data_IF_859532227120
#
_entry.id   IF_859532227120
#
_cell.length_a   1.000
_cell.length_b   1.000
_cell.length_c   1.000
_cell.angle_alpha   90.00
_cell.angle_beta   90.00
_cell.angle_gamma   90.00
#
_symmetry.space_group_name_H-M   'P 1'
#
loop_
_entity.id
_entity.type
_entity.pdbx_description
1 polymer ?
#
# COMPACT_ATOMS: atom_id res chain seq x y z
N UNK A 1 6.12 -8.60 -14.76
CA UNK A 1 6.27 -9.24 -13.92
C UNK A 1 5.82 -8.82 -12.76
N UNK A 2 5.67 -10.48 -11.88
CA UNK A 2 4.61 -10.16 -10.45
C UNK A 2 5.01 -10.60 -9.24
N UNK A 3 4.51 -9.24 -8.16
CA UNK A 3 5.45 -9.15 -6.91
C UNK A 3 4.36 -9.78 -6.07
N UNK A 4 4.65 -10.11 -5.28
CA UNK A 4 4.15 -11.08 -4.13
C UNK A 4 4.89 -10.45 -2.85
N UNK A 5 3.98 -9.90 -1.61
CA UNK A 5 4.77 -10.01 -0.61
C UNK A 5 4.05 -10.28 0.86
N UNK A 6 4.93 -11.24 1.85
CA UNK A 6 4.18 -11.15 2.86
C UNK A 6 4.70 -9.90 3.69
N UNK A 7 3.66 -9.27 4.27
CA UNK A 7 4.11 -8.71 5.41
C UNK A 7 4.80 -9.37 6.44
N UNK A 8 3.93 -10.15 6.98
CA UNK A 8 4.37 -10.89 8.41
C UNK A 8 5.87 -10.89 8.34
N UNK A 9 6.17 -11.33 6.97
CA UNK A 9 7.66 -11.79 6.88
C UNK A 9 8.58 -10.37 7.00
N UNK A 10 8.24 -9.64 5.99
CA UNK A 10 9.04 -8.35 6.02
C UNK A 10 9.20 -7.49 7.03
N UNK A 11 8.23 -7.21 7.98
CA UNK A 11 7.94 -6.32 9.19
C UNK A 11 7.28 -7.24 10.32
N UNK A 12 7.15 -8.38 10.74
CA UNK A 12 6.36 -8.85 11.55
C UNK A 12 4.82 -8.57 11.75
N UNK A 13 4.03 -8.83 12.78
CA UNK A 13 2.96 -9.00 13.14
C UNK A 13 2.39 -7.54 13.23
N UNK A 14 3.29 -6.51 13.54
CA UNK A 14 2.73 -5.14 13.64
C UNK A 14 3.41 -4.02 12.49
N UNK A 15 2.18 -3.76 11.83
CA UNK A 15 2.94 -2.35 10.84
C UNK A 15 2.43 -1.55 11.28
N UNK A 16 3.67 -0.95 12.62
CA UNK A 16 3.65 0.39 12.86
C UNK A 16 4.69 1.44 12.31
N UNK A 17 5.81 1.31 11.99
CA UNK A 17 6.47 2.08 10.79
C UNK A 17 6.64 2.86 9.69
N UNK A 18 5.50 3.96 10.11
CA UNK A 18 5.20 4.54 8.76
C UNK A 18 7.09 4.73 7.59
N UNK A 19 8.02 5.09 8.49
CA UNK A 19 9.20 5.47 8.00
C UNK A 19 9.33 4.02 7.35
N UNK A 20 10.04 2.77 7.80
CA UNK A 20 10.19 1.90 7.56
C UNK A 20 9.20 1.30 6.05
N UNK A 21 8.11 1.44 6.10
CA UNK A 21 7.27 1.42 5.26
C UNK A 21 7.32 2.26 3.74
N UNK A 22 7.59 3.47 3.81
CA UNK A 22 8.00 4.20 3.23
C UNK A 22 9.48 3.77 2.23
N UNK A 23 10.04 3.54 2.75
CA UNK A 23 11.43 2.57 2.35
C UNK A 23 11.27 1.12 1.53
N UNK A 24 10.02 0.83 2.00
CA UNK A 24 10.10 -0.67 1.45
C UNK A 24 9.48 -0.14 0.02
N UNK A 25 8.61 0.72 0.63
CA UNK A 25 7.97 0.93 -0.99
C UNK A 25 8.44 1.36 -1.78
N UNK A 26 9.65 2.22 -1.90
CA UNK A 26 9.77 3.25 -2.78
C UNK A 26 11.35 2.37 -3.43
N UNK A 27 12.09 1.31 -2.33
CA UNK A 27 13.21 0.34 -2.95
C UNK A 27 12.73 -1.18 -3.48
N UNK A 28 11.09 -1.47 -2.98
CA UNK A 28 10.83 -2.74 -3.32
C UNK A 28 9.60 -2.64 -4.58
N UNK A 29 8.86 -1.91 -4.74
CA UNK A 29 7.87 -1.24 -5.65
C UNK A 29 8.36 -0.19 -6.38
N UNK A 30 8.20 0.99 -6.15
CA UNK A 30 8.77 2.06 -6.67
C UNK A 30 9.29 2.13 -8.18
N UNK A 31 10.95 1.50 -7.49
CA UNK A 31 12.00 1.48 -8.29
C UNK A 31 11.89 0.12 -9.63
N UNK A 32 10.50 -0.07 -9.66
CA UNK A 32 10.22 -1.82 -10.68
C UNK A 32 8.59 -1.13 -11.37
N UNK A 33 8.53 -0.16 -10.62
CA UNK A 33 6.68 -0.02 -11.04
C UNK A 33 6.25 -0.07 -12.55
N UNK A 34 7.22 0.16 -13.06
CA UNK A 34 7.07 0.65 -14.96
C UNK A 34 6.89 -1.04 -15.30
N UNK A 35 7.48 -1.99 -14.56
CA UNK A 35 7.56 -2.99 -14.99
C UNK A 35 6.68 -4.04 -14.72
N UNK A 36 6.00 -3.86 -13.53
CA UNK A 36 5.21 -4.69 -13.06
C UNK A 36 3.22 -4.56 -13.32
N UNK A 37 3.30 -5.99 -13.38
CA UNK A 37 1.96 -6.46 -13.93
C UNK A 37 1.14 -6.36 -12.87
N UNK A 38 1.52 -6.68 -11.87
CA UNK A 38 0.66 -7.06 -10.43
C UNK A 38 1.35 -6.88 -9.17
N UNK A 39 0.85 -6.50 -7.87
CA UNK A 39 1.86 -6.64 -6.65
C UNK A 39 0.78 -7.15 -5.99
N UNK A 40 1.03 -7.93 -5.40
CA UNK A 40 -0.46 -8.92 -3.71
C UNK A 40 0.40 -8.84 -2.52
N UNK A 41 -0.02 -7.61 -1.55
CA UNK A 41 0.43 -7.88 -0.10
C UNK A 41 -0.49 -8.88 0.49
N UNK A 42 0.47 -9.54 0.75
CA UNK A 42 -0.34 -10.72 2.12
C UNK A 42 -0.40 -10.38 3.02
N UNK A 43 -1.14 -9.86 3.72
CA UNK A 43 -1.51 -9.01 5.08
C UNK A 43 -2.16 -10.15 6.18
N UNK A 44 -2.21 -11.59 5.92
CA UNK A 44 -2.59 -12.63 6.83
C UNK A 44 -1.56 -12.63 8.17
N UNK A 45 -2.25 -12.67 9.75
CA UNK A 45 -1.42 -12.69 10.98
C UNK A 45 -0.87 -11.31 11.04
N UNK A 46 -1.24 -10.26 9.99
CA UNK A 46 -1.04 -8.77 10.74
C UNK A 46 -2.08 -8.44 12.12
N UNK A 47 -1.93 -7.91 12.94
CA UNK A 47 -2.61 -7.67 14.25
C UNK A 47 -2.82 -6.65 14.70
N UNK A 48 -1.86 -5.71 14.22
CA UNK A 48 -1.64 -4.53 14.60
C UNK A 48 -1.20 -3.42 13.39
N UNK A 49 -1.80 -2.34 13.15
CA UNK A 49 -1.05 -1.44 12.31
C UNK A 49 -1.77 0.04 12.89
N UNK A 50 -1.07 1.21 11.92
CA UNK A 50 -1.20 2.89 12.20
C UNK A 50 -1.39 3.20 10.93
N UNK A 51 -2.21 4.29 11.13
CA UNK A 51 -2.48 5.28 10.23
C UNK A 51 -1.14 5.75 9.28
N UNK A 52 -0.12 5.82 10.17
CA UNK A 52 0.91 6.24 9.77
C UNK A 52 1.74 5.01 9.05
N UNK A 53 1.64 4.21 9.02
CA UNK A 53 2.21 2.56 8.14
C UNK A 53 1.44 3.02 6.53
N UNK A 54 -0.27 3.06 7.12
CA UNK A 54 -0.74 2.40 6.11
C UNK A 54 -0.72 3.86 4.92
N UNK A 55 -0.88 4.81 5.56
CA UNK A 55 -0.57 5.84 4.48
C UNK A 55 0.76 6.25 3.84
N UNK A 56 1.94 5.99 4.73
CA UNK A 56 3.00 6.23 4.08
C UNK A 56 3.45 4.87 3.22
N UNK A 57 2.99 4.03 3.19
CA UNK A 57 2.96 3.09 2.54
C UNK A 57 2.11 2.61 0.92
N UNK A 58 0.49 1.91 1.30
CA UNK A 58 -0.44 2.20 0.84
C UNK A 58 -1.45 3.67 0.44
N UNK A 59 -1.23 4.47 1.44
CA UNK A 59 -1.72 5.49 0.74
C UNK A 59 -1.22 6.47 -0.16
N UNK A 60 0.23 6.34 -0.13
CA UNK A 60 0.91 7.43 -0.91
C UNK A 60 1.16 6.65 -2.09
N UNK A 61 1.39 5.36 -2.02
CA UNK A 61 1.29 4.80 -3.73
C UNK A 61 -0.09 5.04 -4.08
N UNK A 62 -1.22 4.90 -3.70
CA UNK A 62 -2.56 5.03 -4.38
C UNK A 62 -2.63 6.72 -4.88
N UNK A 63 -1.90 7.33 -4.24
CA UNK A 63 -1.63 8.88 -4.42
C UNK A 63 -0.97 9.00 -5.57
N UNK A 64 -0.16 8.75 -5.35
CA UNK A 64 1.05 8.50 -6.68
C UNK A 64 0.35 7.80 -8.07
N UNK A 65 0.36 6.80 -7.99
CA UNK A 65 -0.21 5.98 -9.18
C UNK A 65 -2.04 6.11 -9.97
N UNK A 66 -2.95 6.29 -8.70
CA UNK A 66 -4.08 6.58 -8.83
C UNK A 66 -4.67 5.38 -9.41
N UNK A 67 -5.30 5.31 -10.64
CA UNK A 67 -5.87 4.26 -11.31
C UNK A 67 -5.14 2.94 -11.60
N UNK A 68 -3.98 2.97 -11.97
CA UNK A 68 -2.87 1.92 -11.96
C UNK A 68 -2.63 1.18 -10.57
N UNK A 69 -2.65 1.72 -9.55
CA UNK A 69 -3.07 1.03 -8.13
C UNK A 69 -4.12 0.34 -8.36
N UNK A 70 -5.16 0.63 -8.28
CA UNK A 70 -6.64 0.14 -8.44
C UNK A 70 -6.63 -1.36 -9.08
N UNK A 71 -5.78 -0.93 -10.78
CA UNK A 71 -5.65 -2.07 -11.71
C UNK A 71 -4.18 -3.12 -11.17
N UNK A 72 -3.41 -3.16 -10.55
CA UNK A 72 -2.11 -3.53 -10.62
C UNK A 72 -1.86 -4.40 -8.75
N UNK A 73 -2.68 -3.25 -7.75
CA UNK A 73 -2.44 -3.81 -6.44
C UNK A 73 -3.66 -4.45 -6.01
N UNK A 74 -3.07 -5.66 -5.05
CA UNK A 74 -4.26 -6.99 -4.44
C UNK A 74 -3.37 -7.01 -3.06
N UNK A 75 -4.60 -6.82 -2.14
CA UNK A 75 -4.18 -7.38 -0.81
C UNK A 75 -5.37 -8.82 -0.71
N UNK A 76 -4.90 -9.85 0.24
CA UNK A 76 -4.94 -10.83 0.40
C UNK A 76 -4.82 -11.59 2.06
N UNK A 77 -6.04 -12.38 2.87
CA UNK A 77 -5.68 -12.00 4.01
C UNK A 77 -6.20 -11.36 5.21
N UNK A 78 -7.23 -10.31 4.66
CA UNK A 78 -7.45 -9.07 5.80
C UNK A 78 -8.64 -9.33 6.60
N UNK A 79 -7.76 -9.10 8.20
CA UNK A 79 -8.74 -8.99 8.91
C UNK A 79 -9.81 -7.87 8.89
N UNK A 80 -10.90 -7.67 9.47
CA UNK A 80 -11.68 -6.30 9.57
C UNK A 80 -11.13 -5.19 9.73
N UNK A 81 -10.12 -5.28 10.88
CA UNK A 81 -9.46 -4.23 10.83
C UNK A 81 -8.41 -3.68 10.20
N UNK A 82 -7.52 -4.89 9.27
CA UNK A 82 -6.82 -4.27 8.55
C UNK A 82 -7.58 -4.00 7.23
N UNK A 83 -8.52 -4.41 7.29
CA UNK A 83 -9.38 -3.55 5.97
C UNK A 83 -9.56 -2.36 6.07
N UNK A 84 -10.41 -2.83 7.05
CA UNK A 84 -10.84 -0.93 7.66
C UNK A 84 -9.39 0.43 7.51
N UNK A 85 -8.67 -0.17 7.73
CA UNK A 85 -7.40 0.74 7.80
C UNK A 85 -6.60 1.21 6.16
N UNK A 86 -6.96 -0.11 5.33
CA UNK A 86 -6.53 -0.28 4.11
C UNK A 86 -7.31 1.09 3.16
N UNK A 87 -8.85 0.55 3.68
CA UNK A 87 -9.68 1.34 3.09
C UNK A 87 -9.59 2.79 3.28
N UNK A 88 -9.57 3.62 4.30
CA UNK A 88 -9.47 4.29 4.94
C UNK A 88 -8.42 4.95 3.61
N UNK A 89 -6.93 4.59 3.90
CA UNK A 89 -5.61 5.32 3.13
C UNK A 89 -5.73 5.15 1.74
N UNK A 90 -6.15 3.57 1.40
CA UNK A 90 -6.52 4.00 -0.11
C UNK A 90 -7.13 5.15 -0.36
N UNK A 91 -8.20 5.25 -0.11
CA UNK A 91 -9.40 5.76 -0.34
C UNK A 91 -8.85 6.99 -0.27
N UNK A 92 -8.39 7.90 0.75
CA UNK A 92 -7.93 9.22 0.74
C UNK A 92 -6.70 9.05 -0.35
N UNK A 93 -5.66 8.31 -0.49
CA UNK A 93 -4.59 8.56 -1.43
C UNK A 93 -5.36 8.67 -2.74
N UNK A 94 -6.06 7.86 -3.18
CA UNK A 94 -6.41 8.03 -4.47
C UNK A 94 -7.54 9.41 -4.63
N UNK A 95 -8.45 9.89 -3.32
CA UNK A 95 -9.10 11.25 -3.96
C UNK A 95 -8.16 12.29 -3.80
N UNK A 96 -6.69 12.23 -2.91
CA UNK A 96 -5.55 13.36 -3.34
C UNK A 96 -5.00 13.06 -4.89
N UNK A 97 -5.29 12.13 -5.39
CA UNK A 97 -4.43 11.71 -7.01
C UNK A 97 -5.29 12.65 -7.67
N UNK A 98 -6.74 12.28 -7.58
CA UNK A 98 -7.52 12.90 -7.91
C UNK A 98 -7.31 14.36 -8.39
N UNK A 99 -7.40 15.18 -6.84
CA UNK A 99 -7.16 16.47 -7.05
C UNK A 99 -6.12 17.25 -7.43
N UNK A 100 -4.86 16.56 -7.39
CA UNK A 100 -3.91 17.30 -8.00
C UNK A 100 -3.78 16.62 -9.59
N UNK A 101 -4.81 15.75 -10.40
CA UNK A 101 -5.12 15.92 -11.88
C UNK A 101 -6.01 16.84 -11.84
N UNK A 102 -7.02 17.16 -11.50
CA UNK A 102 -7.63 18.55 -11.23
C UNK A 102 -7.06 19.77 -11.16
N UNK A 103 -6.18 20.05 -10.34
CA UNK A 103 -5.62 21.15 -9.94
C UNK A 103 -4.32 21.31 -11.15
N UNK A 104 -4.40 21.01 -12.36
CA UNK A 104 -3.29 21.21 -12.75
C UNK A 104 -4.03 21.85 -14.44
#
# INVERSE_FOLDING_TARGET
MKLEFNMVTEFGKFLVDGHLGNQFRNLRIESVWDRVDSVTFDVTGVTNLTDSFVHATFGNMAEEHGDEFVAKVKFKGCSPLVRSFLSIAVGEGLRQHRVMQRGC
#
